data_IF_908564688367
#
_entry.id   IF_908564688367
#
_cell.length_a   1.000
_cell.length_b   1.000
_cell.length_c   1.000
_cell.angle_alpha   90.00
_cell.angle_beta   90.00
_cell.angle_gamma   90.00
#
_symmetry.space_group_name_H-M   'P 1'
#
loop_
_entity.id
_entity.type
_entity.pdbx_description
1 polymer ?
#
# COMPACT_ATOMS: atom_id res chain seq x y z
N UNK A 1 19.72 -10.05 -10.77
CA UNK A 1 19.76 -9.10 -9.61
C UNK A 1 21.18 -9.08 -8.15
N UNK A 2 21.32 -8.13 -8.34
CA UNK A 2 22.70 -7.22 -7.78
C UNK A 2 22.44 -7.09 -6.08
N UNK A 3 22.70 -7.83 -5.11
CA UNK A 3 22.28 -7.99 -3.80
C UNK A 3 23.04 -6.50 -3.49
N UNK A 4 22.06 -5.29 -3.04
CA UNK A 4 22.51 -4.34 -2.36
C UNK A 4 23.26 -4.19 -1.30
N UNK A 5 24.77 -3.95 -0.74
CA UNK A 5 25.59 -4.01 0.09
C UNK A 5 24.26 -3.46 1.39
N UNK A 6 24.87 -3.11 2.87
CA UNK A 6 24.61 -3.16 4.18
C UNK A 6 24.28 -1.47 3.84
N UNK A 7 25.26 -0.74 3.62
CA UNK A 7 25.30 0.85 3.14
C UNK A 7 24.21 1.09 2.35
N UNK A 8 24.01 0.52 0.80
CA UNK A 8 23.09 0.81 0.45
C UNK A 8 21.23 0.61 0.51
N UNK A 9 21.14 -0.50 1.54
CA UNK A 9 19.77 -0.69 1.78
C UNK A 9 19.47 0.11 3.13
N UNK A 10 20.77 0.99 4.10
CA UNK A 10 20.62 1.75 4.84
C UNK A 10 20.35 3.08 4.47
N UNK A 11 20.82 3.41 3.48
CA UNK A 11 20.24 4.79 2.36
C UNK A 11 18.95 4.44 1.96
N UNK A 12 18.74 3.61 1.37
CA UNK A 12 16.80 2.91 0.42
C UNK A 12 16.19 3.54 1.69
N UNK A 13 16.09 2.61 2.59
CA UNK A 13 15.75 2.88 4.19
C UNK A 13 15.31 4.34 4.36
N UNK A 14 16.18 4.80 4.47
CA UNK A 14 16.04 6.29 4.92
C UNK A 14 15.09 7.60 4.09
N UNK A 15 15.35 7.04 2.54
CA UNK A 15 14.88 7.69 1.39
C UNK A 15 13.10 7.18 1.24
N UNK A 16 13.09 6.01 1.66
CA UNK A 16 11.46 5.59 1.60
C UNK A 16 11.29 5.93 2.83
N UNK A 17 11.75 6.03 4.33
CA UNK A 17 11.08 6.95 5.66
C UNK A 17 10.94 8.72 5.52
N UNK A 18 11.37 8.86 3.87
CA UNK A 18 11.23 10.50 4.51
C UNK A 18 10.16 10.75 2.47
N UNK A 19 10.22 9.83 1.58
CA UNK A 19 8.65 9.76 0.46
C UNK A 19 7.90 9.38 0.69
N UNK A 20 8.01 8.15 2.26
CA UNK A 20 6.32 7.75 2.10
C UNK A 20 5.47 8.33 2.23
N UNK A 21 5.92 9.33 3.54
CA UNK A 21 4.42 10.34 3.75
C UNK A 21 4.23 11.09 2.75
N UNK A 22 5.39 11.32 1.94
CA UNK A 22 4.79 12.68 0.86
C UNK A 22 3.62 12.15 -0.06
N UNK A 23 4.16 10.91 -0.70
CA UNK A 23 3.64 9.89 -1.74
C UNK A 23 2.34 9.16 -1.30
N UNK A 24 2.22 9.08 0.07
CA UNK A 24 0.99 8.14 0.65
C UNK A 24 -0.05 9.45 0.63
N UNK A 25 -0.01 10.32 0.45
CA UNK A 25 -1.31 11.36 -0.01
C UNK A 25 -1.28 11.55 -1.38
N UNK A 26 -1.28 11.24 -2.02
CA UNK A 26 -0.98 11.19 -3.32
C UNK A 26 -1.75 9.33 -4.28
N UNK A 27 -1.51 8.56 -3.54
CA UNK A 27 -1.86 7.26 -3.76
C UNK A 27 -3.71 7.56 -4.00
N UNK A 28 -4.18 6.47 -4.59
CA UNK A 28 -5.75 6.39 -4.97
C UNK A 28 -6.22 5.62 -3.23
N UNK A 29 -7.51 5.82 -3.31
CA UNK A 29 -8.15 4.92 -2.05
C UNK A 29 -7.61 3.68 -1.85
N UNK A 30 -8.20 3.33 -3.41
CA UNK A 30 -8.42 1.81 -3.73
C UNK A 30 -7.12 0.74 -4.09
N UNK A 31 -5.54 1.94 -3.53
CA UNK A 31 -4.43 1.23 -3.58
C UNK A 31 -3.67 0.70 -2.16
N UNK A 32 -3.84 -0.67 -2.91
CA UNK A 32 -3.16 -0.91 -1.00
C UNK A 32 -2.06 -1.90 -1.20
N UNK A 33 -1.51 -1.97 -2.23
CA UNK A 33 0.05 -2.82 -2.06
C UNK A 33 1.30 -1.93 -1.67
N UNK A 34 2.19 -2.69 -1.22
CA UNK A 34 3.28 -1.83 -0.81
C UNK A 34 2.61 -0.99 0.62
N UNK A 35 1.38 -0.34 1.05
CA UNK A 35 1.49 0.20 2.02
C UNK A 35 1.15 -0.28 3.66
N UNK A 36 1.71 0.31 4.38
CA UNK A 36 1.85 -0.64 5.73
C UNK A 36 -0.01 -0.11 6.33
N UNK A 37 0.06 -1.35 6.87
CA UNK A 37 -1.96 -1.42 7.85
C UNK A 37 -2.83 -1.17 6.77
N UNK A 38 -2.69 -1.45 5.67
CA UNK A 38 -4.41 -1.30 4.44
C UNK A 38 -4.75 -2.95 4.21
N UNK A 39 -4.04 -4.01 5.22
CA UNK A 39 -4.78 -5.20 4.50
C UNK A 39 -6.45 -5.60 5.12
N UNK A 40 -6.78 -4.90 6.01
CA UNK A 40 -8.10 -5.33 6.60
C UNK A 40 -8.71 -4.21 5.79
N UNK A 41 -8.67 -3.17 5.47
CA UNK A 41 -9.59 -2.18 4.88
C UNK A 41 -9.78 -2.70 3.57
N UNK A 42 -8.79 -2.88 2.63
CA UNK A 42 -9.49 -3.98 1.56
C UNK A 42 -9.89 -5.02 1.53
N UNK A 43 -9.92 -5.78 2.77
CA UNK A 43 -10.49 -7.29 2.75
C UNK A 43 -12.10 -6.69 3.06
N UNK A 44 -12.59 -5.38 3.95
CA UNK A 44 -13.74 -4.70 3.95
C UNK A 44 -14.46 -3.85 2.97
N UNK A 45 -13.46 -3.50 2.31
CA UNK A 45 -13.86 -2.73 0.74
C UNK A 45 -14.36 -3.83 -0.55
N UNK A 46 -13.77 -4.88 -0.38
CA UNK A 46 -14.47 -6.10 -1.23
C UNK A 46 -15.47 -6.85 -0.77
N UNK A 47 -15.55 -6.95 0.67
CA UNK A 47 -16.85 -7.70 1.26
C UNK A 47 -18.32 -6.27 1.06
N UNK A 48 -17.48 -5.34 1.30
CA UNK A 48 -18.96 -3.90 0.63
C UNK A 48 -19.32 -3.90 -0.74
N UNK A 49 -18.19 -3.86 -1.63
CA UNK A 49 -18.33 -4.20 -3.29
C UNK A 49 -19.18 -5.46 -2.93
N UNK A 50 -18.90 -7.00 -3.01
CA UNK A 50 -19.85 -7.99 -3.02
C UNK A 50 -20.75 -8.03 -2.55
N UNK A 51 -21.43 -7.47 -1.73
CA UNK A 51 -22.88 -7.12 -0.70
C UNK A 51 -23.65 -6.30 -1.61
N UNK A 52 -22.96 -4.91 -2.27
CA UNK A 52 -23.55 -4.00 -3.57
C UNK A 52 -24.11 -4.95 -4.69
N UNK A 53 -23.05 -5.58 -5.19
CA UNK A 53 -23.02 -6.13 -6.47
C UNK A 53 -24.50 -7.45 -5.91
N UNK A 54 -24.66 -8.17 -5.00
CA UNK A 54 -25.80 -9.32 -4.80
C UNK A 54 -26.82 -8.51 -4.55
N UNK A 55 -27.24 -7.29 -4.24
CA UNK A 55 -28.09 -6.67 -4.30
C UNK A 55 -28.85 -6.01 -5.71
N UNK A 56 -27.97 -5.69 -6.57
CA UNK A 56 -28.10 -5.46 -8.34
C UNK A 56 -28.60 -6.56 -9.15
N UNK A 57 -29.17 -7.82 -8.42
CA UNK A 57 -29.59 -9.18 -9.16
C UNK A 57 -31.06 -9.04 -9.09
#
# INVERSE_FOLDING_TARGET
MGIPTVVDRVVQQAISQVLGPIFEKQFSESSYGFRQGLFYVCISELHHISLNNKHGK
#
